data_IF_068149737429
#
_entry.id   IF_068149737429
#
_cell.length_a   1.000
_cell.length_b   1.000
_cell.length_c   1.000
_cell.angle_alpha   90.00
_cell.angle_beta   90.00
_cell.angle_gamma   90.00
#
_symmetry.space_group_name_H-M   'P 1'
#
loop_
_entity.id
_entity.type
_entity.pdbx_description
1 polymer ?
#
# COMPACT_ATOMS: atom_id res chain seq x y z
N UNK A 1 24.03 -19.14 -20.49
CA UNK A 1 24.76 -17.74 -20.13
C UNK A 1 24.06 -16.41 -19.75
N UNK A 2 22.69 -16.41 -20.07
CA UNK A 2 22.69 -15.31 -19.95
C UNK A 2 20.94 -14.71 -18.81
N UNK A 3 20.96 -15.56 -17.70
CA UNK A 3 20.15 -15.46 -16.56
C UNK A 3 20.80 -15.00 -15.26
N UNK A 4 22.08 -14.39 -14.81
CA UNK A 4 22.99 -14.33 -14.14
C UNK A 4 22.64 -13.04 -14.10
N UNK A 5 22.14 -12.06 -14.93
CA UNK A 5 22.15 -10.84 -14.98
C UNK A 5 20.72 -10.15 -14.09
N UNK A 6 20.05 -10.74 -14.57
CA UNK A 6 18.74 -10.06 -14.08
C UNK A 6 18.14 -10.75 -12.96
N UNK A 7 18.96 -11.66 -12.14
CA UNK A 7 18.41 -12.01 -10.65
C UNK A 7 19.08 -11.14 -9.90
N UNK A 8 20.24 -10.46 -10.37
CA UNK A 8 21.05 -8.84 -9.29
C UNK A 8 20.49 -8.33 -9.85
N UNK A 9 19.69 -7.76 -10.86
CA UNK A 9 18.69 -6.69 -10.85
C UNK A 9 17.94 -6.54 -9.75
N UNK A 10 16.80 -7.62 -9.74
CA UNK A 10 15.52 -7.83 -9.12
C UNK A 10 15.95 -7.64 -7.72
N UNK A 11 17.38 -8.72 -7.39
CA UNK A 11 17.25 -8.77 -5.46
C UNK A 11 18.13 -6.84 -5.15
N UNK A 12 18.82 -6.45 -5.83
CA UNK A 12 19.82 -4.80 -5.71
C UNK A 12 18.23 -4.07 -5.65
N UNK A 13 17.32 -4.15 -6.19
CA UNK A 13 16.14 -3.37 -5.96
C UNK A 13 14.99 -3.49 -4.76
N UNK A 14 14.78 -5.05 -4.60
CA UNK A 14 14.04 -5.45 -3.52
C UNK A 14 14.95 -5.33 -2.37
N UNK A 15 15.95 -5.11 -2.49
CA UNK A 15 16.84 -4.64 -0.98
C UNK A 15 16.61 -3.87 -1.10
N UNK A 16 17.08 -2.56 -1.66
CA UNK A 16 16.83 -0.96 -1.60
C UNK A 16 15.51 -0.19 -1.15
N UNK A 17 14.17 -1.68 -1.98
CA UNK A 17 12.90 -0.93 -1.09
C UNK A 17 12.95 -1.52 0.17
N UNK A 18 13.52 -2.97 0.29
CA UNK A 18 13.11 -3.16 2.21
C UNK A 18 14.14 -2.25 2.78
N UNK A 19 15.01 -1.73 2.13
CA UNK A 19 15.59 -0.87 2.89
C UNK A 19 14.88 0.76 3.36
N UNK A 20 14.22 0.87 2.20
CA UNK A 20 13.66 2.21 2.48
C UNK A 20 12.12 2.01 2.78
N UNK A 21 11.29 0.82 2.98
CA UNK A 21 10.25 1.09 4.12
C UNK A 21 10.61 0.96 5.52
N UNK A 22 11.58 0.31 5.77
CA UNK A 22 12.02 -0.01 7.24
C UNK A 22 12.54 1.19 7.37
N UNK A 23 13.49 2.40 6.77
CA UNK A 23 13.96 2.89 7.27
C UNK A 23 13.23 4.62 7.53
N UNK A 24 11.84 4.44 6.24
CA UNK A 24 10.97 5.39 6.33
C UNK A 24 9.52 5.60 6.65
N UNK A 25 9.17 4.29 7.26
CA UNK A 25 7.96 4.03 7.40
C UNK A 25 7.57 2.34 8.51
N UNK A 26 8.92 2.96 9.42
CA UNK A 26 8.74 2.80 10.57
C UNK A 26 8.07 3.78 11.61
N UNK A 27 6.92 2.90 12.19
CA UNK A 27 5.87 3.20 13.35
C UNK A 27 7.09 3.50 14.79
N UNK A 28 7.12 4.30 15.35
CA UNK A 28 7.82 4.68 16.22
C UNK A 28 6.70 4.02 17.76
N UNK A 29 8.05 3.50 18.63
CA UNK A 29 6.98 2.68 19.59
C UNK A 29 6.11 3.54 20.26
N UNK A 30 6.40 4.67 20.52
CA UNK A 30 4.67 5.98 21.01
C UNK A 30 3.64 5.50 20.59
N UNK A 31 3.46 4.94 19.60
CA UNK A 31 2.03 5.35 19.03
C UNK A 31 1.40 3.50 19.16
N UNK A 32 2.17 2.45 19.71
CA UNK A 32 1.95 1.04 20.15
C UNK A 32 1.37 1.16 21.60
N UNK A 33 0.07 1.48 21.58
CA UNK A 33 -0.39 2.23 23.05
C UNK A 33 -1.01 0.45 24.11
N UNK A 34 -1.44 0.39 24.92
CA UNK A 34 -1.26 -0.79 25.59
C UNK A 34 -2.90 -1.18 25.49
N UNK A 35 -3.28 -0.09 24.89
CA UNK A 35 -5.37 -0.21 24.78
C UNK A 35 -5.67 -0.82 23.10
N UNK A 36 -4.55 -0.86 22.50
CA UNK A 36 -4.88 -1.77 21.29
C UNK A 36 -4.77 -3.49 21.02
N UNK A 37 -6.62 -3.43 20.68
CA UNK A 37 -7.11 -4.97 21.02
C UNK A 37 -6.96 -5.65 20.07
N UNK A 38 -7.06 -7.41 19.79
CA UNK A 38 -7.56 -7.86 18.73
C UNK A 38 -9.04 -8.28 18.85
N UNK A 39 -10.17 -7.31 17.95
CA UNK A 39 -11.84 -7.72 18.38
C UNK A 39 -12.37 -6.55 17.57
N UNK A 40 -13.50 -6.64 17.29
CA UNK A 40 -14.59 -5.88 16.60
C UNK A 40 -15.16 -4.40 16.84
N UNK A 41 -15.55 -4.45 18.00
CA UNK A 41 -16.07 -3.10 18.01
C UNK A 41 -16.10 -2.81 20.01
N UNK A 42 -15.89 -2.10 20.73
CA UNK A 42 -16.30 -1.24 21.75
C UNK A 42 -17.61 -1.72 21.78
N UNK A 43 -17.96 -1.56 23.46
CA UNK A 43 -19.19 -1.69 23.91
C UNK A 43 -20.10 -0.77 23.77
N UNK A 44 -19.79 0.29 23.36
CA UNK A 44 -19.78 1.54 22.98
C UNK A 44 -20.69 1.58 21.28
N UNK A 45 -20.05 0.80 20.82
CA UNK A 45 -20.40 0.28 19.12
C UNK A 45 -18.96 1.61 18.05
N UNK A 46 -17.80 1.44 19.04
CA UNK A 46 -16.77 2.48 18.19
C UNK A 46 -15.94 1.51 18.10
N UNK A 47 -14.80 1.47 16.67
CA UNK A 47 -13.96 0.54 16.30
C UNK A 47 -12.85 0.59 17.54
N UNK A 48 -12.32 -1.00 17.46
CA UNK A 48 -11.07 -0.75 18.42
C UNK A 48 -9.79 -0.38 17.88
N UNK A 49 -8.90 0.26 18.34
CA UNK A 49 -7.40 0.24 17.84
C UNK A 49 -6.93 -1.48 18.09
N UNK A 50 -6.84 -2.00 16.35
CA UNK A 50 -6.24 -2.95 16.37
C UNK A 50 -4.72 -3.41 15.57
N UNK A 51 -4.36 -2.09 15.89
CA UNK A 51 -2.92 -1.59 14.90
C UNK A 51 -2.69 -0.03 14.87
N UNK A 52 -1.54 0.29 14.30
CA UNK A 52 -1.22 1.50 13.76
C UNK A 52 -0.44 1.37 12.29
N UNK A 53 -1.47 2.28 11.59
CA UNK A 53 -0.37 2.11 9.70
C UNK A 53 -0.32 3.70 9.33
N UNK A 54 0.59 3.84 8.83
CA UNK A 54 0.38 4.97 7.87
C UNK A 54 0.21 4.91 6.17
N UNK A 55 -0.40 3.65 5.71
CA UNK A 55 -0.47 3.29 4.51
C UNK A 55 -1.59 3.84 4.10
N UNK A 56 -2.95 4.30 4.74
CA UNK A 56 -4.28 4.08 4.18
C UNK A 56 -4.93 4.72 5.82
N UNK A 57 -5.92 5.83 5.10
CA UNK A 57 -6.84 5.85 6.64
C UNK A 57 -8.15 6.03 5.96
N UNK A 58 -9.51 5.55 6.44
CA UNK A 58 -10.56 5.74 6.65
C UNK A 58 -11.40 6.67 7.80
N UNK A 59 -12.18 6.98 6.79
CA UNK A 59 -12.94 8.27 7.60
C UNK A 59 -14.38 7.98 7.63
N UNK A 60 -15.20 7.57 8.40
CA UNK A 60 -16.55 7.28 8.46
C UNK A 60 -17.60 8.10 9.28
N UNK A 61 -16.90 9.09 10.38
CA UNK A 61 -17.72 9.78 10.92
C UNK A 61 -16.49 10.77 11.70
N UNK A 62 -17.06 12.01 12.39
CA UNK A 62 -16.45 13.20 12.87
C UNK A 62 -16.85 13.11 14.47
N UNK A 63 -16.17 13.62 15.50
CA UNK A 63 -16.53 13.79 16.78
C UNK A 63 -16.50 14.85 17.32
N UNK A 64 -17.58 15.38 17.33
CA UNK A 64 -17.61 17.14 17.96
C UNK A 64 -18.20 17.11 18.85
N UNK A 65 -17.90 17.89 20.10
CA UNK A 65 -18.39 17.93 21.58
C UNK A 65 -18.60 16.28 22.04
N UNK A 66 -17.92 15.69 21.60
CA UNK A 66 -17.79 14.07 22.05
C UNK A 66 -18.86 13.28 21.68
N UNK A 67 -19.91 13.94 20.60
CA UNK A 67 -20.87 13.42 20.02
C UNK A 67 -20.31 13.19 18.32
N UNK A 68 -21.05 11.38 17.98
CA UNK A 68 -20.58 11.20 16.66
C UNK A 68 -21.36 11.19 15.48
N UNK A 69 -20.88 12.15 15.00
CA UNK A 69 -21.04 12.52 13.66
C UNK A 69 -21.01 11.79 12.53
N UNK A 70 -21.86 10.82 11.44
CA UNK A 70 -21.52 10.46 10.49
C UNK A 70 -21.58 11.46 9.29
N UNK A 71 -20.26 11.00 8.64
CA UNK A 71 -19.75 11.75 7.22
C UNK A 71 -19.83 10.58 6.57
N UNK A 72 -19.87 10.85 5.12
CA UNK A 72 -19.45 9.87 3.72
C UNK A 72 -18.46 9.27 3.91
N UNK A 73 -18.31 8.35 3.69
CA UNK A 73 -17.08 7.45 3.51
C UNK A 73 -15.72 8.08 2.47
N UNK A 74 -14.45 8.08 3.46
CA UNK A 74 -13.66 8.59 2.82
C UNK A 74 -12.38 7.55 2.77
N UNK A 75 -11.90 7.46 1.96
CA UNK A 75 -10.37 6.35 1.85
C UNK A 75 -9.56 7.43 1.18
N UNK A 76 -7.92 7.04 2.29
CA UNK A 76 -6.95 7.45 1.90
C UNK A 76 -6.14 6.82 1.48
N UNK A 77 -4.93 6.62 0.84
CA UNK A 77 -4.03 6.01 0.25
C UNK A 77 -2.87 7.06 0.16
N UNK A 78 -1.99 6.77 1.38
CA UNK A 78 -0.41 7.76 2.09
C UNK A 78 -1.15 9.55 1.96
N UNK A 79 -1.85 9.63 2.32
CA UNK A 79 -2.92 10.96 1.96
C UNK A 79 -3.54 11.28 1.45
N UNK A 80 -3.69 10.41 -0.16
CA UNK A 80 -4.42 11.06 -1.18
C UNK A 80 -5.98 10.12 -1.32
N UNK A 81 -6.97 10.65 -1.72
CA UNK A 81 -8.29 10.15 -1.54
C UNK A 81 -8.33 9.13 -2.56
N UNK A 82 -8.72 8.18 -2.52
CA UNK A 82 -8.66 7.16 -3.34
C UNK A 82 -9.67 8.07 -4.91
N UNK A 83 -10.72 8.52 -4.73
CA UNK A 83 -11.64 8.90 -5.62
C UNK A 83 -11.11 9.53 -6.22
N UNK A 84 -9.90 10.26 -5.96
CA UNK A 84 -8.72 11.36 -6.94
C UNK A 84 -8.01 10.43 -7.70
N UNK A 85 -7.72 9.74 -6.98
CA UNK A 85 -6.64 8.37 -8.12
C UNK A 85 -7.55 8.36 -9.06
N UNK A 86 -8.73 7.42 -8.56
CA UNK A 86 -9.80 6.69 -9.46
C UNK A 86 -10.01 7.68 -10.71
N UNK A 87 -10.01 8.76 -10.52
CA UNK A 87 -10.90 9.41 -11.45
C UNK A 87 -9.71 10.34 -12.21
N UNK A 88 -8.85 10.47 -11.78
CA UNK A 88 -7.51 10.76 -12.49
C UNK A 88 -7.23 9.60 -13.70
N UNK A 89 -7.10 8.08 -13.41
CA UNK A 89 -7.00 7.33 -13.92
C UNK A 89 -8.17 7.34 -15.07
N UNK A 90 -9.77 6.95 -14.99
CA UNK A 90 -10.76 7.46 -15.63
C UNK A 90 -10.37 8.56 -16.30
N UNK A 91 -10.07 9.57 -16.29
CA UNK A 91 -9.97 10.55 -17.28
C UNK A 91 -8.69 10.59 -17.97
N UNK A 92 -7.63 9.86 -17.71
CA UNK A 92 -6.40 9.68 -18.46
C UNK A 92 -6.45 7.87 -19.41
N UNK A 93 -7.81 7.07 -19.42
CA UNK A 93 -8.27 5.89 -19.92
C UNK A 93 -7.26 5.20 -19.47
N UNK A 94 -6.51 4.81 -18.03
CA UNK A 94 -5.09 4.30 -18.16
C UNK A 94 -5.73 3.64 -16.66
N UNK A 95 -5.35 2.26 -16.42
CA UNK A 95 -5.31 1.47 -15.34
C UNK A 95 -4.64 2.00 -14.05
N UNK A 96 -4.50 2.22 -13.03
CA UNK A 96 -3.67 2.37 -11.70
C UNK A 96 -3.60 1.71 -10.71
N UNK A 97 -3.12 0.21 -11.05
CA UNK A 97 -3.07 -1.13 -10.22
C UNK A 97 -1.36 -0.71 -9.54
N UNK A 98 -0.58 -0.96 -10.75
CA UNK A 98 1.35 -0.79 -10.22
C UNK A 98 1.16 0.90 -9.86
N UNK A 99 0.63 1.86 -10.41
CA UNK A 99 0.80 3.60 -9.59
C UNK A 99 0.30 3.52 -8.39
N UNK A 100 -0.54 3.02 -7.57
CA UNK A 100 -1.33 2.43 -6.48
C UNK A 100 -0.03 1.50 -6.08
N UNK A 101 -0.02 0.41 -6.42
CA UNK A 101 0.82 -0.37 -5.92
C UNK A 101 2.16 0.35 -5.24
N UNK A 102 2.95 1.26 -6.19
CA UNK A 102 3.97 2.16 -5.78
C UNK A 102 3.29 2.78 -4.94
N UNK A 103 2.90 3.53 -4.63
CA UNK A 103 2.01 4.90 -3.87
C UNK A 103 1.89 3.93 -2.31
N UNK A 104 1.48 2.71 -2.49
CA UNK A 104 1.52 2.44 -0.99
C UNK A 104 2.84 1.46 -0.79
N UNK A 105 3.64 0.92 -1.60
CA UNK A 105 4.99 0.50 -1.07
C UNK A 105 6.09 2.00 -0.22
N UNK A 106 6.28 2.87 -1.58
CA UNK A 106 7.04 3.68 -2.01
C UNK A 106 6.74 4.66 -0.64
N UNK A 107 5.53 5.65 -0.74
CA UNK A 107 4.71 6.37 -0.21
C UNK A 107 4.49 7.77 -0.56
N UNK A 108 4.61 7.65 -1.89
CA UNK A 108 4.54 9.09 -3.01
C UNK A 108 3.93 8.21 -4.27
N UNK A 109 3.58 8.96 -5.09
CA UNK A 109 3.58 8.89 -6.61
C UNK A 109 4.31 9.15 -7.33
N UNK A 110 4.67 7.74 -8.26
CA UNK A 110 5.98 7.92 -8.94
C UNK A 110 5.98 9.16 -10.20
N UNK A 111 6.84 9.31 -10.38
CA UNK A 111 7.10 9.88 -11.90
C UNK A 111 7.14 8.67 -12.96
N UNK A 112 7.05 9.22 -14.01
CA UNK A 112 6.96 8.47 -15.15
C UNK A 112 8.08 7.32 -15.55
N UNK A 113 8.91 7.95 -15.12
CA UNK A 113 10.28 6.81 -15.39
C UNK A 113 10.49 5.75 -14.09
N UNK A 114 10.14 6.47 -13.05
CA UNK A 114 9.89 5.77 -11.55
C UNK A 114 8.81 4.00 -12.26
N UNK A 115 7.58 4.89 -12.46
CA UNK A 115 6.35 3.96 -12.86
C UNK A 115 7.10 2.93 -13.81
N UNK A 116 7.77 3.60 -14.89
CA UNK A 116 8.43 1.96 -15.82
C UNK A 116 9.09 1.19 -15.57
N UNK A 117 10.25 1.71 -14.61
CA UNK A 117 11.23 1.16 -13.95
C UNK A 117 10.52 0.16 -13.32
N UNK A 118 9.94 0.27 -12.17
CA UNK A 118 8.72 -0.50 -11.46
C UNK A 118 7.85 -1.45 -12.15
N UNK A 119 7.17 -1.29 -13.06
CA UNK A 119 6.78 -1.85 -14.15
C UNK A 119 7.71 -2.75 -14.52
N UNK A 120 8.63 -2.64 -15.35
CA UNK A 120 9.84 -3.57 -15.84
C UNK A 120 10.36 -4.78 -14.75
N UNK A 121 10.18 -3.85 -13.71
CA UNK A 121 10.93 -5.13 -12.58
C UNK A 121 9.99 -6.00 -12.08
N UNK A 122 8.64 -5.60 -12.00
CA UNK A 122 7.24 -6.25 -11.77
C UNK A 122 7.08 -7.49 -12.62
N UNK A 123 7.45 -7.10 -14.38
CA UNK A 123 6.75 -8.32 -15.28
C UNK A 123 8.16 -8.98 -15.46
N UNK A 124 9.25 -8.59 -15.11
CA UNK A 124 10.36 -9.85 -14.54
C UNK A 124 10.38 -10.76 -13.79
N UNK A 125 9.88 -9.82 -12.41
CA UNK A 125 9.35 -11.34 -11.07
C UNK A 125 8.00 -11.64 -11.46
N UNK A 126 7.15 -11.23 -12.28
CA UNK A 126 5.87 -12.69 -12.22
C UNK A 126 6.10 -13.50 -13.59
N UNK A 127 7.46 -14.18 -14.17
CA UNK A 127 7.63 -14.93 -14.66
C UNK A 127 7.12 -16.76 -14.06
N UNK A 128 6.49 -17.50 -14.21
CA UNK A 128 6.50 -18.72 -13.33
C UNK A 128 7.42 -19.52 -13.33
N UNK A 129 7.72 -20.60 -12.73
CA UNK A 129 8.93 -21.56 -12.76
C UNK A 129 8.17 -22.43 -13.51
N UNK A 130 9.63 -22.85 -14.23
CA UNK A 130 8.90 -23.86 -15.39
C UNK A 130 8.45 -24.94 -14.46
N UNK A 131 7.35 -25.92 -15.17
CA UNK A 131 6.49 -26.87 -15.03
C UNK A 131 5.26 -26.33 -13.86
N UNK A 132 5.57 -25.35 -13.73
CA UNK A 132 4.18 -24.44 -13.19
C UNK A 132 3.01 -25.14 -13.30
N UNK A 133 2.58 -24.47 -14.45
CA UNK A 133 1.46 -25.16 -14.77
C UNK A 133 1.03 -26.70 -15.10
N UNK A 134 1.88 -27.42 -14.96
CA UNK A 134 1.96 -28.80 -15.12
C UNK A 134 1.46 -29.13 -13.88
N UNK A 135 2.21 -28.59 -12.99
CA UNK A 135 1.87 -29.43 -11.19
C UNK A 135 0.57 -28.30 -10.71
N UNK A 136 -0.32 -27.61 -11.54
CA UNK A 136 -1.34 -26.87 -11.12
C UNK A 136 -2.76 -27.26 -11.58
N UNK A 137 -2.29 -28.44 -12.21
CA UNK A 137 -3.45 -29.05 -13.22
C UNK A 137 -3.51 -30.20 -12.72
#
# INVERSE_FOLDING_TARGET
MQNQNGNGILEQYTGSLSQHIQTEYSIPPKYYRGDLKLGLRNSDGTGVPIGVTRVGSVLGYMIEDGVRIPVPGQLYYRGIELTEIVEAHRKAGTFGYEEVAYLLLMGYLPSHSELNRFNEIMNRARKLPNGFTEDMI
#
